data_IF_107043550804
#
_entry.id   IF_107043550804
#
_cell.length_a   1.000
_cell.length_b   1.000
_cell.length_c   1.000
_cell.angle_alpha   90.00
_cell.angle_beta   90.00
_cell.angle_gamma   90.00
#
_symmetry.space_group_name_H-M   'P 1'
#
loop_
_entity.id
_entity.type
_entity.pdbx_description
1 polymer ?
#
# COMPACT_ATOMS: atom_id res chain seq x y z
N UNK A 1 2.77 -21.17 -22.22
CA UNK A 1 3.68 -21.18 -21.84
C UNK A 1 3.24 -20.45 -20.41
N UNK A 2 3.44 -21.60 -19.35
CA UNK A 2 2.84 -21.34 -17.99
C UNK A 2 4.32 -20.23 -17.51
N UNK A 3 4.08 -19.22 -17.64
CA UNK A 3 5.17 -18.33 -16.46
C UNK A 3 5.27 -19.15 -14.96
N UNK A 4 6.03 -19.57 -14.48
CA UNK A 4 6.29 -20.00 -13.23
C UNK A 4 7.23 -18.81 -12.71
N UNK A 5 6.16 -18.12 -12.14
CA UNK A 5 6.51 -17.27 -11.43
C UNK A 5 7.39 -17.99 -9.69
N UNK A 6 8.42 -17.72 -9.41
CA UNK A 6 9.04 -18.09 -8.32
C UNK A 6 9.39 -17.14 -6.94
N UNK A 7 8.44 -16.03 -7.28
CA UNK A 7 8.43 -14.72 -6.11
C UNK A 7 7.27 -14.14 -5.70
N UNK A 8 7.48 -13.92 -4.72
CA UNK A 8 6.27 -13.08 -4.30
C UNK A 8 5.66 -11.89 -5.25
N UNK A 9 7.00 -11.10 -5.27
CA UNK A 9 6.95 -9.92 -6.12
C UNK A 9 6.14 -10.03 -7.00
N UNK A 10 6.43 -11.54 -8.20
CA UNK A 10 5.87 -11.88 -9.84
C UNK A 10 4.43 -12.20 -9.33
N UNK A 11 4.00 -13.67 -8.18
CA UNK A 11 3.01 -13.89 -7.88
C UNK A 11 1.69 -13.27 -7.24
N UNK A 12 2.07 -12.25 -6.38
CA UNK A 12 1.16 -11.95 -5.56
C UNK A 12 0.28 -10.96 -5.90
N UNK A 13 0.95 -9.78 -6.95
CA UNK A 13 -0.02 -8.98 -7.62
C UNK A 13 -0.31 -9.12 -8.95
N UNK A 14 -0.09 -10.60 -9.61
CA UNK A 14 -0.52 -10.80 -10.97
C UNK A 14 -1.50 -11.31 -10.43
N UNK A 15 -1.57 -12.68 -9.74
CA UNK A 15 -2.66 -13.24 -8.94
C UNK A 15 -3.69 -12.18 -8.61
N UNK A 16 -3.69 -11.28 -7.60
CA UNK A 16 -4.75 -10.36 -6.91
C UNK A 16 -4.83 -10.04 -8.76
N UNK A 17 -4.34 -9.37 -9.47
CA UNK A 17 -5.09 -8.99 -10.54
C UNK A 17 -6.21 -9.86 -11.46
N UNK A 18 -5.37 -10.85 -11.56
CA UNK A 18 -6.44 -11.83 -12.25
C UNK A 18 -7.64 -12.71 -11.26
N UNK A 19 -7.49 -12.39 -9.99
CA UNK A 19 -8.97 -12.87 -9.06
C UNK A 19 -9.86 -11.65 -9.72
N UNK A 20 -9.54 -10.49 -9.66
CA UNK A 20 -10.74 -9.54 -10.07
C UNK A 20 -11.44 -10.09 -11.39
N UNK A 21 -10.28 -10.15 -12.25
CA UNK A 21 -10.79 -10.59 -13.99
C UNK A 21 -11.56 -11.85 -13.71
N UNK A 22 -10.95 -13.07 -12.71
CA UNK A 22 -11.85 -14.35 -12.99
C UNK A 22 -13.40 -13.84 -12.22
N UNK A 23 -13.62 -13.17 -10.95
CA UNK A 23 -14.91 -12.68 -10.72
C UNK A 23 -15.75 -12.01 -11.02
N UNK A 24 -15.00 -10.96 -12.45
CA UNK A 24 -15.74 -10.30 -13.65
C UNK A 24 -15.78 -11.28 -14.90
N UNK A 25 -15.09 -12.26 -15.14
CA UNK A 25 -14.98 -12.93 -16.69
C UNK A 25 -14.29 -13.54 -16.62
N UNK A 26 -14.98 -15.41 -15.54
CA UNK A 26 -14.27 -16.47 -15.34
C UNK A 26 -13.99 -17.64 -16.31
N UNK A 27 -12.58 -17.74 -16.17
CA UNK A 27 -11.74 -18.29 -17.28
C UNK A 27 -10.90 -19.56 -16.72
N UNK A 28 -11.01 -20.47 -16.92
CA UNK A 28 -10.60 -21.96 -16.57
C UNK A 28 -8.46 -21.30 -16.74
N UNK A 29 -7.89 -20.32 -17.46
CA UNK A 29 -6.75 -20.68 -17.19
C UNK A 29 -6.11 -19.58 -15.98
N UNK A 30 -6.99 -18.19 -16.01
CA UNK A 30 -7.31 -17.89 -14.39
C UNK A 30 -7.52 -18.53 -13.12
N UNK A 31 -8.39 -19.16 -13.12
CA UNK A 31 -8.50 -20.05 -11.82
C UNK A 31 -6.96 -20.85 -11.89
N UNK A 32 -6.48 -21.68 -12.78
CA UNK A 32 -5.30 -22.30 -12.53
C UNK A 32 -4.33 -21.53 -11.89
N UNK A 33 -3.73 -20.56 -12.42
CA UNK A 33 -2.78 -19.62 -12.14
C UNK A 33 -2.93 -18.83 -10.85
N UNK A 34 -4.16 -18.74 -10.11
CA UNK A 34 -4.49 -18.26 -9.15
C UNK A 34 -4.50 -19.54 -8.13
N UNK A 35 -4.91 -21.09 -8.77
CA UNK A 35 -4.96 -21.71 -7.76
C UNK A 35 -3.06 -22.03 -7.46
N UNK A 36 -2.39 -22.07 -8.27
CA UNK A 36 -0.92 -22.09 -8.16
C UNK A 36 -0.52 -21.52 -7.47
N UNK A 37 -0.88 -19.45 -7.57
CA UNK A 37 0.04 -18.73 -6.68
C UNK A 37 -0.50 -18.74 -5.14
N UNK A 38 -1.92 -19.46 -4.59
CA UNK A 38 -2.40 -19.76 -3.55
C UNK A 38 -1.66 -20.95 -2.65
N UNK A 39 -1.48 -22.05 -3.60
CA UNK A 39 -0.40 -23.11 -3.31
C UNK A 39 1.04 -22.54 -2.84
N UNK A 40 1.45 -21.80 -3.56
CA UNK A 40 2.71 -21.11 -3.45
C UNK A 40 2.80 -20.08 -2.03
N UNK A 41 1.70 -19.64 -1.87
CA UNK A 41 1.51 -18.62 -0.32
C UNK A 41 1.40 -19.28 0.38
N UNK A 42 0.88 -20.83 0.34
CA UNK A 42 0.03 -21.29 1.70
C UNK A 42 1.35 -22.38 2.18
N UNK A 43 2.31 -23.01 0.93
CA UNK A 43 2.96 -23.86 1.44
C UNK A 43 4.68 -24.13 0.96
N UNK A 44 5.09 -22.86 0.56
CA UNK A 44 6.26 -22.67 -0.52
C UNK A 44 7.00 -21.34 -0.07
N UNK A 45 6.08 -20.17 -0.05
CA UNK A 45 6.85 -19.36 0.83
C UNK A 45 7.38 -19.24 1.97
N UNK A 46 8.60 -18.25 2.01
CA UNK A 46 8.90 -18.19 3.02
C UNK A 46 8.52 -17.31 4.45
N UNK A 47 8.53 -18.47 5.69
CA UNK A 47 7.59 -17.88 6.83
C UNK A 47 8.30 -18.00 8.14
N UNK A 48 8.47 -16.96 9.07
CA UNK A 48 9.11 -17.33 10.25
C UNK A 48 7.79 -17.85 11.34
N UNK A 49 8.93 -18.48 12.54
CA UNK A 49 8.02 -19.12 13.52
C UNK A 49 6.65 -18.57 13.92
N UNK A 50 6.78 -17.07 13.54
CA UNK A 50 4.89 -16.52 14.10
C UNK A 50 4.21 -16.32 12.67
N UNK A 51 4.73 -17.10 11.47
CA UNK A 51 4.01 -17.02 10.52
C UNK A 51 4.32 -15.84 9.66
N UNK A 52 5.08 -14.72 9.85
CA UNK A 52 5.71 -13.74 9.58
C UNK A 52 6.36 -14.14 7.90
N UNK A 53 5.80 -13.66 6.33
CA UNK A 53 6.70 -13.77 5.24
C UNK A 53 7.81 -13.20 5.24
N UNK A 54 8.94 -13.69 5.38
CA UNK A 54 10.19 -13.37 5.27
C UNK A 54 10.75 -13.73 4.32
N UNK A 55 11.82 -12.89 3.48
CA UNK A 55 12.83 -13.33 2.13
C UNK A 55 14.16 -14.11 2.43
N UNK A 56 14.70 -15.38 1.61
CA UNK A 56 15.57 -15.98 1.89
C UNK A 56 16.64 -15.43 0.41
N UNK A 57 15.68 -14.50 -1.01
CA UNK A 57 16.28 -13.76 -1.42
C UNK A 57 15.99 -12.65 -1.91
N UNK A 58 16.98 -11.73 -1.86
CA UNK A 58 18.08 -11.24 -2.47
C UNK A 58 18.91 -11.44 -0.89
N UNK A 59 18.07 -10.90 -0.27
CA UNK A 59 18.50 -10.60 1.32
C UNK A 59 17.84 -11.54 2.22
N UNK A 60 19.05 -13.10 2.77
CA UNK A 60 18.19 -14.18 3.43
C UNK A 60 17.95 -12.99 4.78
N UNK A 61 16.67 -14.17 5.65
CA UNK A 61 16.50 -13.40 6.86
C UNK A 61 15.87 -11.97 7.14
N UNK A 62 15.53 -11.63 6.02
CA UNK A 62 14.76 -10.28 6.04
C UNK A 62 13.62 -10.29 5.80
N UNK A 63 12.92 -9.13 6.43
CA UNK A 63 11.25 -8.68 6.22
C UNK A 63 11.22 -7.33 5.38
N UNK A 64 10.75 -7.32 4.31
CA UNK A 64 10.37 -5.65 3.52
C UNK A 64 9.00 -5.71 3.59
N UNK A 65 8.55 -4.11 3.61
CA UNK A 65 7.25 -3.68 3.39
C UNK A 65 6.61 -3.61 2.39
N UNK A 66 7.27 -3.76 1.24
CA UNK A 66 7.13 -4.24 -0.20
C UNK A 66 6.22 -5.63 0.13
N UNK A 67 6.15 -6.65 0.12
CA UNK A 67 6.35 -8.08 0.91
C UNK A 67 4.48 -8.18 1.36
N UNK A 68 4.51 -6.92 2.35
CA UNK A 68 2.94 -6.71 2.95
C UNK A 68 1.84 -6.45 1.77
N UNK A 69 2.56 -5.38 0.79
CA UNK A 69 1.27 -5.64 -0.33
C UNK A 69 0.91 -7.34 -1.40
N UNK A 70 2.32 -7.92 -1.79
CA UNK A 70 2.63 -8.81 -2.28
C UNK A 70 1.56 -10.00 -1.62
N UNK A 71 2.00 -10.26 -0.05
CA UNK A 71 0.77 -11.12 -0.04
C UNK A 71 -0.67 -10.88 0.31
N UNK A 72 -0.36 -9.61 1.11
CA UNK A 72 -2.08 -9.60 1.34
C UNK A 72 -3.04 -9.43 0.93
N UNK A 73 -2.84 -8.53 -0.68
CA UNK A 73 -3.60 -7.82 -1.91
C UNK A 73 -4.53 -9.30 -2.23
N UNK A 74 -2.99 -10.22 -2.45
CA UNK A 74 -3.82 -11.73 -3.16
C UNK A 74 -4.26 -12.15 -2.00
N UNK A 75 -4.17 -12.37 -0.81
CA UNK A 75 -5.06 -13.14 0.24
C UNK A 75 -5.96 -12.51 0.44
N UNK A 76 -6.51 -11.55 0.83
CA UNK A 76 -7.64 -10.76 0.52
C UNK A 76 -8.52 -10.90 -0.35
N UNK A 77 -8.01 -10.89 -1.84
CA UNK A 77 -9.01 -10.99 -3.05
C UNK A 77 -8.89 -12.75 -3.09
N UNK A 78 -8.30 -13.80 -2.54
CA UNK A 78 -8.44 -15.22 -2.16
C UNK A 78 -9.64 -15.99 -1.28
N UNK A 79 -9.79 -14.67 0.30
CA UNK A 79 -10.68 -14.70 1.00
C UNK A 79 -12.47 -14.02 0.21
N UNK A 80 -12.22 -13.11 -1.10
CA UNK A 80 -13.23 -12.84 -1.34
C UNK A 80 -13.82 -13.88 -2.37
N UNK A 81 -12.93 -14.32 -3.27
CA UNK A 81 -12.67 -15.32 -4.24
C UNK A 81 -13.57 -16.87 -3.42
N UNK A 82 -13.17 -17.01 -2.86
CA UNK A 82 -13.20 -18.60 -2.30
C UNK A 82 -14.19 -18.65 -0.98
N UNK A 83 -14.82 -17.33 -0.28
CA UNK A 83 -15.16 -17.22 0.89
C UNK A 83 -14.55 -18.04 2.04
N UNK A 84 -13.80 -18.70 1.75
CA UNK A 84 -12.61 -19.24 2.86
C UNK A 84 -11.88 -18.37 3.69
N UNK A 85 -12.04 -18.39 5.16
CA UNK A 85 -11.48 -17.27 6.12
C UNK A 85 -10.42 -17.41 6.44
N UNK A 86 -9.54 -18.49 6.13
CA UNK A 86 -7.96 -19.07 6.37
C UNK A 86 -7.21 -17.71 5.54
N UNK A 87 -7.88 -17.19 4.50
CA UNK A 87 -7.18 -16.08 3.92
C UNK A 87 -6.66 -14.80 4.41
N UNK A 88 -8.33 -14.51 4.85
CA UNK A 88 -8.84 -13.31 5.76
C UNK A 88 -8.12 -13.27 7.11
N UNK A 89 -8.08 -14.59 7.54
CA UNK A 89 -7.29 -14.75 9.18
C UNK A 89 -5.66 -14.19 8.56
N UNK A 90 -5.36 -15.05 7.68
CA UNK A 90 -3.58 -15.05 7.33
C UNK A 90 -3.26 -13.31 7.14
N UNK A 91 -4.19 -12.55 5.87
CA UNK A 91 -4.27 -11.24 5.40
C UNK A 91 -4.42 -10.33 6.38
N UNK A 92 -4.73 -10.46 7.30
CA UNK A 92 -4.77 -9.85 8.82
C UNK A 92 -3.42 -9.52 9.78
N UNK A 93 -3.33 -11.04 9.66
CA UNK A 93 -1.88 -11.51 10.77
C UNK A 93 -1.18 -11.26 10.34
N UNK A 94 -0.54 -10.61 8.66
CA UNK A 94 0.84 -10.39 8.22
C UNK A 94 0.27 -8.58 8.40
N UNK A 95 -0.78 -8.06 8.40
CA UNK A 95 -0.48 -6.57 8.50
C UNK A 95 0.37 -6.27 10.03
N UNK A 96 -0.38 -7.31 10.90
CA UNK A 96 0.16 -7.25 12.31
C UNK A 96 1.65 -7.44 12.71
N UNK A 97 2.19 -8.57 11.63
CA UNK A 97 3.10 -8.93 12.25
C UNK A 97 3.95 -8.08 11.38
N UNK A 98 4.00 -7.48 10.21
CA UNK A 98 4.35 -6.26 9.42
C UNK A 98 4.86 -5.43 10.24
N UNK A 99 3.44 -4.95 11.16
CA UNK A 99 3.53 -3.63 11.95
C UNK A 99 4.68 -4.02 13.28
N UNK A 100 4.31 -4.99 13.37
CA UNK A 100 5.74 -5.23 14.64
C UNK A 100 6.52 -5.01 14.48
N UNK A 101 7.28 -5.85 13.18
CA UNK A 101 8.77 -5.82 12.58
C UNK A 101 8.65 -4.52 12.28
N UNK A 102 8.31 -3.64 11.55
CA UNK A 102 8.84 -2.59 10.76
C UNK A 102 7.70 -0.87 10.96
N UNK A 103 6.97 -0.85 12.17
CA UNK A 103 6.73 0.43 12.75
C UNK A 103 7.62 0.98 13.47
N UNK A 104 7.78 2.28 13.00
CA UNK A 104 8.56 3.37 13.72
C UNK A 104 7.46 4.73 14.36
N UNK A 105 7.39 3.78 16.38
CA UNK A 105 6.24 4.50 16.72
C UNK A 105 6.26 6.32 16.57
N UNK A 106 7.80 6.72 16.84
CA UNK A 106 8.11 8.28 17.09
C UNK A 106 7.68 8.56 15.75
N UNK A 107 7.92 8.38 14.54
CA UNK A 107 7.76 8.52 13.43
C UNK A 107 5.99 8.31 12.66
N UNK A 108 5.40 7.44 13.22
CA UNK A 108 3.94 6.53 12.82
C UNK A 108 3.99 6.40 11.23
N UNK A 109 5.65 5.88 10.61
CA UNK A 109 5.61 5.32 9.40
C UNK A 109 6.11 3.94 9.72
N UNK A 110 6.67 3.63 8.78
CA UNK A 110 7.42 2.34 8.22
C UNK A 110 8.58 2.15 7.97
N UNK A 111 9.77 1.74 8.67
CA UNK A 111 10.90 1.15 7.86
C UNK A 111 10.92 0.74 6.81
N UNK A 112 11.50 0.35 5.80
CA UNK A 112 12.18 -0.37 4.59
C UNK A 112 11.83 -1.44 4.68
N UNK A 113 12.83 -2.38 5.77
CA UNK A 113 12.94 -3.87 5.84
C UNK A 113 13.78 -3.59 7.36
N UNK A 114 13.32 -5.08 8.15
CA UNK A 114 13.76 -5.43 8.88
C UNK A 114 14.79 -6.99 8.94
N UNK A 115 16.11 -6.60 9.44
CA UNK A 115 16.99 -8.02 9.62
C UNK A 115 16.47 -8.56 10.80
N UNK A 116 16.17 -10.60 10.67
CA UNK A 116 16.09 -10.98 11.56
C UNK A 116 17.26 -11.52 12.29
N UNK A 117 18.29 -12.01 12.20
CA UNK A 117 19.57 -12.43 12.45
C UNK A 117 19.95 -11.43 13.49
N UNK A 118 20.27 -10.06 13.08
CA UNK A 118 20.95 -9.17 14.04
C UNK A 118 19.84 -8.35 14.96
N UNK A 119 18.02 -8.24 14.14
CA UNK A 119 17.34 -7.64 15.01
C UNK A 119 17.29 -6.27 14.31
N UNK A 120 17.80 -5.95 13.78
CA UNK A 120 18.32 -4.19 13.53
C UNK A 120 17.02 -3.67 12.08
N UNK A 121 16.41 -2.95 12.41
CA UNK A 121 15.74 -1.94 11.15
C UNK A 121 16.56 -1.59 10.05
N UNK A 122 16.78 -1.89 8.94
CA UNK A 122 17.05 -0.74 7.97
C UNK A 122 16.85 0.50 8.66
N UNK A 123 18.01 1.28 7.11
CA UNK A 123 18.10 2.64 7.38
C UNK A 123 16.75 4.07 6.57
N UNK A 124 16.05 3.28 5.89
CA UNK A 124 14.96 4.14 5.28
C UNK A 124 13.57 4.11 5.95
N UNK A 125 12.91 4.93 5.95
CA UNK A 125 11.69 5.10 5.65
C UNK A 125 11.17 5.54 4.12
N UNK A 126 11.37 4.81 3.35
CA UNK A 126 10.98 4.60 2.31
C UNK A 126 9.61 5.00 1.73
N UNK A 127 9.47 5.69 0.88
CA UNK A 127 8.00 6.48 0.37
C UNK A 127 7.50 5.63 0.05
N UNK A 128 7.66 4.72 -1.08
CA UNK A 128 6.82 3.72 -2.01
C UNK A 128 7.00 2.24 -0.39
N UNK A 129 7.77 1.64 -0.42
CA UNK A 129 7.40 0.82 0.94
C UNK A 129 6.43 0.90 1.90
N UNK A 130 6.05 2.49 1.84
CA UNK A 130 5.27 3.03 3.40
C UNK A 130 4.12 2.87 2.42
N UNK A 131 4.07 2.94 0.76
CA UNK A 131 2.82 3.24 0.40
C UNK A 131 2.30 1.25 0.09
N UNK A 132 2.95 0.78 -0.31
CA UNK A 132 2.67 -0.35 -0.26
C UNK A 132 2.13 -1.13 1.21
N UNK A 133 2.76 -1.05 1.88
CA UNK A 133 1.79 -1.51 3.47
C UNK A 133 0.77 -0.85 3.30
N UNK A 134 0.67 0.48 3.16
CA UNK A 134 -0.91 1.35 3.23
C UNK A 134 -1.94 0.82 2.55
N UNK A 135 -1.64 0.59 0.81
CA UNK A 135 -2.62 0.08 -0.15
C UNK A 135 -3.21 -1.28 0.04
N UNK A 136 -2.19 -2.48 1.24
CA UNK A 136 -2.18 -3.27 1.17
C UNK A 136 -3.43 -3.59 2.36
N UNK A 137 -3.45 -2.43 3.37
CA UNK A 137 -4.25 -2.34 4.30
C UNK A 137 -5.37 -2.19 3.75
N UNK A 138 -5.57 -1.40 3.19
CA UNK A 138 -6.94 -0.48 2.13
C UNK A 138 -7.16 -1.69 1.44
N UNK A 139 -6.84 -2.75 0.88
CA UNK A 139 -7.44 -3.95 -0.05
C UNK A 139 -7.77 -4.91 1.25
N UNK A 140 -7.47 -4.91 2.20
CA UNK A 140 -7.49 -5.81 2.90
C UNK A 140 -9.29 -5.16 3.44
N UNK A 141 -9.11 -4.46 4.19
CA UNK A 141 -10.35 -3.45 4.90
C UNK A 141 -11.78 -3.42 3.84
N UNK A 142 -11.26 -3.50 2.95
CA UNK A 142 -12.35 -3.47 1.66
C UNK A 142 -13.40 -4.67 1.58
N UNK A 143 -12.60 -5.44 1.75
CA UNK A 143 -13.12 -7.28 1.81
C UNK A 143 -13.51 -7.73 3.42
N UNK A 144 -12.65 -7.38 4.70
CA UNK A 144 -12.55 -8.47 5.60
C UNK A 144 -14.01 -7.82 6.29
N UNK A 145 -14.80 -9.34 6.69
CA UNK A 145 -15.64 -9.41 6.90
C UNK A 145 -16.02 -8.35 8.29
N UNK A 146 -17.28 -7.75 8.86
CA UNK A 146 -17.68 -6.82 10.12
C UNK A 146 -17.09 -7.37 11.47
N UNK A 147 -17.38 -9.10 11.69
CA UNK A 147 -17.15 -9.66 12.79
C UNK A 147 -16.05 -10.08 12.65
N UNK A 148 -15.11 -10.05 12.29
CA UNK A 148 -13.45 -10.46 11.93
C UNK A 148 -12.67 -9.85 13.57
N UNK A 149 -12.33 -10.69 14.13
CA UNK A 149 -11.82 -10.75 15.78
C UNK A 149 -10.39 -9.21 15.60
N UNK A 150 -9.82 -9.05 14.37
CA UNK A 150 -8.39 -8.24 14.61
C UNK A 150 -9.39 -7.17 13.93
N UNK A 151 -10.42 -6.89 13.17
CA UNK A 151 -10.73 -5.83 12.72
C UNK A 151 -10.82 -4.00 13.62
N UNK A 152 -11.05 -3.87 14.24
CA UNK A 152 -10.64 -2.93 15.20
C UNK A 152 -9.39 -2.47 15.57
N UNK A 153 -8.22 -3.60 15.61
CA UNK A 153 -6.74 -3.10 15.78
C UNK A 153 -6.28 -3.03 14.35
N UNK A 154 -6.34 -3.55 13.43
CA UNK A 154 -6.36 -3.32 11.64
C UNK A 154 -6.63 -1.87 11.62
N UNK A 155 -7.70 -1.10 11.81
CA UNK A 155 -8.27 0.01 11.74
C UNK A 155 -7.28 0.94 12.20
N UNK A 156 -6.88 0.61 13.66
CA UNK A 156 -5.78 1.56 14.47
C UNK A 156 -4.94 1.65 13.79
N UNK A 157 -4.22 0.52 13.50
CA UNK A 157 -2.74 0.45 12.26
C UNK A 157 -3.30 1.92 11.17
N UNK A 158 -3.97 1.27 10.42
CA UNK A 158 -4.42 2.01 9.03
C UNK A 158 -4.56 3.65 9.34
N UNK A 159 -5.19 4.10 10.50
CA UNK A 159 -5.51 5.04 10.83
C UNK A 159 -3.90 5.85 11.37
N UNK A 160 -3.10 4.75 12.32
CA UNK A 160 -1.65 5.50 12.69
C UNK A 160 -1.36 5.93 11.48
N UNK A 161 -1.19 5.23 10.44
CA UNK A 161 -0.36 5.25 9.06
C UNK A 161 -0.73 6.24 8.47
N UNK A 162 -1.90 6.63 8.66
CA UNK A 162 -2.49 7.84 7.45
C UNK A 162 -2.28 9.09 8.36
N UNK A 163 -2.74 9.27 9.65
CA UNK A 163 -1.49 10.59 10.35
C UNK A 163 -0.28 10.61 9.91
N UNK A 164 0.28 9.60 10.03
CA UNK A 164 2.15 9.90 9.86
C UNK A 164 2.01 10.12 8.71
N UNK A 165 1.61 9.16 7.72
CA UNK A 165 2.26 10.14 6.38
C UNK A 165 1.95 11.34 6.09
N UNK A 166 0.51 11.90 6.30
CA UNK A 166 -0.10 12.92 6.05
C UNK A 166 0.67 14.29 6.82
N UNK A 167 1.90 13.62 7.68
CA UNK A 167 2.39 14.68 8.29
C UNK A 167 3.60 14.93 7.63
N UNK A 168 3.73 14.03 6.38
CA UNK A 168 5.12 14.34 6.05
C UNK A 168 5.14 14.25 4.23
N UNK A 169 3.72 15.43 3.83
CA UNK A 169 2.70 15.43 2.97
C UNK A 169 4.21 16.88 2.40
N UNK A 170 4.65 16.61 1.73
CA UNK A 170 5.53 17.93 1.05
C UNK A 170 4.71 19.40 0.72
N UNK A 171 5.26 20.30 0.92
CA UNK A 171 4.71 21.80 0.50
C UNK A 171 3.69 21.65 -0.72
N UNK A 172 4.25 20.88 -1.80
CA UNK A 172 3.76 20.62 -3.43
C UNK A 172 2.83 19.49 -3.58
N UNK A 173 2.32 19.00 -2.24
CA UNK A 173 1.60 17.89 -2.36
C UNK A 173 2.40 16.53 -2.04
N UNK A 174 3.41 16.53 -2.96
CA UNK A 174 4.17 15.14 -2.87
C UNK A 174 4.57 14.40 -1.86
N UNK A 175 5.11 13.50 -1.71
CA UNK A 175 5.90 12.67 -0.56
C UNK A 175 7.48 12.58 -1.40
N UNK A 176 8.11 13.21 -0.59
CA UNK A 176 9.76 12.88 -0.78
C UNK A 176 9.94 11.23 -0.32
N UNK A 177 10.91 10.83 -1.65
CA UNK A 177 11.66 9.22 -1.78
C UNK A 177 11.70 8.99 -0.52
N UNK A 178 12.21 9.89 0.55
CA UNK A 178 12.46 9.00 2.21
C UNK A 178 11.83 10.19 2.79
N UNK A 179 10.56 9.30 3.52
CA UNK A 179 9.28 10.52 4.02
C UNK A 179 9.83 11.02 5.03
N UNK A 180 10.57 10.84 6.06
CA UNK A 180 11.43 11.87 7.02
C UNK A 180 12.39 13.01 7.08
N UNK A 181 12.71 12.88 5.42
CA UNK A 181 13.72 13.18 4.97
C UNK A 181 13.15 14.63 3.76
N UNK A 182 12.90 15.26 4.22
CA UNK A 182 12.66 16.82 2.86
C UNK A 182 13.41 17.48 1.65
N UNK A 183 14.78 16.84 2.35
CA UNK A 183 15.87 17.24 1.12
C UNK A 183 16.53 16.04 0.20
N UNK A 184 15.14 14.69 0.00
CA UNK A 184 15.36 13.77 -0.70
C UNK A 184 14.29 14.43 -2.01
N UNK A 185 14.18 13.53 -3.04
CA UNK A 185 13.34 14.06 -4.31
C UNK A 185 11.84 14.08 -3.46
N UNK A 186 11.00 14.52 -4.20
CA UNK A 186 9.45 13.97 -4.38
C UNK A 186 9.44 12.66 -5.88
N UNK A 187 8.85 12.40 -5.19
CA UNK A 187 8.36 10.78 -5.85
C UNK A 187 6.88 10.56 -5.36
N UNK A 188 6.33 9.87 -7.25
CA UNK A 188 5.16 10.02 -7.70
C UNK A 188 4.47 8.54 -7.08
N UNK A 189 5.06 7.75 -6.89
CA UNK A 189 5.07 6.75 -6.79
C UNK A 189 4.01 5.77 -4.94
N UNK A 190 5.18 6.69 -4.17
CA UNK A 190 4.28 6.48 -2.26
C UNK A 190 3.50 7.81 -2.69
N UNK A 191 3.40 8.90 -3.36
CA UNK A 191 2.76 10.14 -3.44
C UNK A 191 1.24 9.22 -4.02
N UNK A 192 1.13 8.64 -5.20
CA UNK A 192 0.01 7.96 -5.73
C UNK A 192 -0.44 7.05 -4.63
N UNK A 193 0.26 6.07 -4.07
CA UNK A 193 -0.66 4.85 -2.99
C UNK A 193 -1.33 5.96 -1.85
N UNK A 194 -0.23 6.70 -0.87
CA UNK A 194 -1.11 7.75 -0.44
C UNK A 194 -2.19 8.27 -0.68
N UNK A 195 -2.42 8.98 -2.13
CA UNK A 195 -3.55 9.44 -2.43
C UNK A 195 -4.49 8.38 -2.46
N UNK A 196 -4.26 7.18 -2.89
CA UNK A 196 -5.54 6.31 -3.41
C UNK A 196 -6.03 5.56 -1.65
N UNK A 197 -5.13 5.37 -0.88
CA UNK A 197 -5.36 4.95 0.38
C UNK A 197 -5.99 5.62 1.15
N UNK A 198 -5.54 7.31 1.53
CA UNK A 198 -6.56 8.39 2.04
C UNK A 198 -7.68 8.74 1.50
N UNK A 199 -8.02 8.40 0.09
CA UNK A 199 -9.60 8.88 -0.78
C UNK A 199 -10.42 7.91 -0.26
N UNK A 200 -9.99 6.45 -0.34
CA UNK A 200 -10.69 5.10 0.12
C UNK A 200 -10.79 5.42 1.30
N UNK A 201 -10.45 5.32 2.58
CA UNK A 201 -10.56 5.76 3.51
C UNK A 201 -11.25 6.22 4.11
N UNK A 202 -11.30 7.74 3.33
CA UNK A 202 -12.59 8.62 3.78
C UNK A 202 -13.75 8.07 3.09
N UNK A 203 -13.67 7.92 2.02
CA UNK A 203 -14.85 7.65 0.73
C UNK A 203 -15.79 6.18 1.64
N UNK A 204 -14.73 5.38 2.28
CA UNK A 204 -15.83 3.93 2.92
C UNK A 204 -15.57 4.59 4.51
N UNK A 205 -15.28 5.54 4.74
CA UNK A 205 -16.04 6.08 6.65
C UNK A 205 -14.49 5.63 7.42
N UNK A 206 -13.70 4.85 6.91
CA UNK A 206 -12.58 5.03 7.76
C UNK A 206 -11.84 6.08 8.11
N UNK A 207 -11.57 6.74 7.45
CA UNK A 207 -10.85 8.20 7.94
C UNK A 207 -11.93 9.39 8.39
N UNK A 208 -11.16 10.15 8.97
CA UNK A 208 -12.14 11.08 9.27
C UNK A 208 -12.09 12.26 7.82
N UNK A 209 -12.81 12.65 7.46
CA UNK A 209 -13.47 13.47 6.37
C UNK A 209 -12.24 14.24 5.88
N UNK A 210 -12.05 14.83 6.95
CA UNK A 210 -10.55 16.00 5.94
C UNK A 210 -9.39 15.47 5.86
N UNK A 211 -9.14 14.09 5.79
CA UNK A 211 -8.00 13.97 5.49
C UNK A 211 -8.20 13.88 3.88
N UNK A 212 -9.20 14.38 3.36
CA UNK A 212 -9.41 14.21 1.79
C UNK A 212 -8.53 15.26 1.31
N UNK A 213 -8.58 16.54 1.94
CA UNK A 213 -7.31 17.73 1.82
C UNK A 213 -6.34 17.41 1.38
N UNK A 214 -5.84 16.41 1.92
CA UNK A 214 -4.37 15.86 2.21
C UNK A 214 -4.09 15.34 0.48
N UNK A 215 -5.28 14.02 0.46
CA UNK A 215 -5.01 13.27 -1.21
C UNK A 215 -5.58 14.37 -2.20
N UNK A 216 -6.39 15.55 -2.08
CA UNK A 216 -6.79 16.08 -3.22
C UNK A 216 -5.20 16.91 -3.18
N UNK A 217 -4.66 17.39 -1.87
CA UNK A 217 -3.03 18.03 -2.16
C UNK A 217 -2.38 16.99 -3.27
N UNK A 218 -2.35 16.21 -3.00
CA UNK A 218 -1.28 14.71 -3.42
C UNK A 218 -1.84 14.51 -4.68
N UNK A 219 -3.17 14.28 -5.03
CA UNK A 219 -3.50 15.11 -6.08
C UNK A 219 -2.85 15.66 -7.47
N UNK A 220 -3.60 16.84 -6.71
CA UNK A 220 -2.68 18.25 -7.56
C UNK A 220 -1.27 18.42 -7.59
N UNK A 221 -0.40 17.57 -6.64
CA UNK A 221 1.32 17.43 -6.82
C UNK A 221 0.77 16.25 -8.04
N UNK A 222 0.78 15.20 -8.35
CA UNK A 222 0.85 14.19 -9.00
C UNK A 222 0.36 14.68 -10.38
N UNK A 223 -0.61 15.87 -10.61
CA UNK A 223 -1.40 16.22 -11.92
C UNK A 223 -0.01 16.89 -12.89
N UNK A 224 1.00 17.42 -12.00
CA UNK A 224 2.05 18.61 -12.42
C UNK A 224 3.34 17.42 -13.13
N UNK A 225 3.15 16.13 -12.63
CA UNK A 225 4.01 14.97 -13.17
C UNK A 225 3.47 14.05 -14.39
N UNK A 226 2.14 14.12 -14.93
CA UNK A 226 1.37 13.61 -15.58
C UNK A 226 1.55 14.69 -16.68
N UNK A 227 2.16 13.88 -18.24
CA UNK A 227 1.89 14.90 -19.22
C UNK A 227 0.20 14.87 -19.79
N UNK A 228 0.04 15.82 -20.83
CA UNK A 228 -1.42 15.54 -21.46
C UNK A 228 -1.68 14.27 -22.78
N UNK A 229 -0.18 14.04 -22.67
CA UNK A 229 -0.12 12.59 -23.45
C UNK A 229 -0.79 11.09 -22.60
N UNK A 230 -0.72 11.44 -20.97
CA UNK A 230 -0.65 10.40 -19.83
C UNK A 230 0.73 10.21 -19.81
N UNK A 231 1.77 10.75 -20.39
CA UNK A 231 3.21 9.99 -19.32
C UNK A 231 3.60 10.25 -18.15
N UNK A 232 3.73 9.81 -17.42
CA UNK A 232 3.97 9.55 -15.79
C UNK A 232 5.74 9.93 -15.78
N UNK A 233 5.93 11.19 -15.16
CA UNK A 233 7.72 11.23 -14.79
C UNK A 233 7.50 11.20 -13.11
N UNK A 234 9.02 11.13 -12.51
CA UNK A 234 9.20 10.98 -11.13
C UNK A 234 8.99 9.78 -10.71
N UNK A 235 9.12 8.50 -11.21
CA UNK A 235 8.55 7.30 -10.44
C UNK A 235 10.17 6.90 -10.85
N UNK A 236 10.50 6.32 -9.36
CA UNK A 236 11.67 5.65 -8.77
C UNK A 236 11.63 4.42 -9.53
N UNK A 237 12.85 3.94 -10.18
CA UNK A 237 13.03 2.76 -10.39
C UNK A 237 13.39 1.54 -9.12
N UNK A 238 12.75 0.44 -9.62
CA UNK A 238 12.96 -0.96 -8.79
C UNK A 238 14.26 -0.81 -7.78
N UNK A 239 14.10 -0.69 -6.19
CA UNK A 239 15.11 -0.34 -5.22
C UNK A 239 14.91 -1.45 -4.57
N UNK A 240 15.75 -2.03 -4.11
CA UNK A 240 16.30 -2.94 -2.81
C UNK A 240 16.76 -2.43 -1.47
N UNK A 241 17.16 -3.63 -0.28
CA UNK A 241 17.38 -2.73 0.75
C UNK A 241 19.02 -2.66 0.56
N UNK A 242 19.43 -1.49 1.27
CA UNK A 242 20.38 -1.28 1.37
C UNK A 242 21.21 -0.20 2.81
N UNK A 243 22.42 -0.67 3.53
CA UNK A 243 22.59 -0.20 4.84
C UNK A 243 23.12 1.55 4.80
N UNK A 244 23.11 2.12 3.77
CA UNK A 244 23.28 3.78 3.43
C UNK A 244 22.34 4.41 2.86
N UNK A 245 21.68 5.44 3.46
CA UNK A 245 20.81 6.21 3.41
C UNK A 245 20.88 6.79 1.27
N UNK A 246 22.45 7.36 1.32
CA UNK A 246 23.07 7.73 0.28
C UNK A 246 22.58 6.81 -1.27
N UNK A 247 22.07 5.62 -0.61
CA UNK A 247 21.49 4.93 -1.82
C UNK A 247 20.40 5.27 -2.52
N UNK A 248 19.54 5.52 -1.27
CA UNK A 248 17.69 5.96 -1.25
C UNK A 248 17.74 6.99 -2.39
N UNK A 249 18.88 7.83 -1.64
CA UNK A 249 18.66 9.87 -2.25
C UNK A 249 19.34 9.56 -3.64
N UNK A 250 19.87 8.61 -4.19
CA UNK A 250 20.55 8.30 -5.46
C UNK A 250 19.91 7.47 -6.19
N UNK A 251 18.64 7.07 -5.73
CA UNK A 251 17.77 6.23 -6.90
C UNK A 251 17.81 6.84 -8.38
N UNK A 252 17.96 6.57 -9.27
CA UNK A 252 17.14 7.00 -10.71
C UNK A 252 15.65 7.16 -10.67
N UNK A 253 15.52 7.87 -11.04
CA UNK A 253 13.91 8.37 -11.79
C UNK A 253 13.53 7.99 -13.18
N UNK A 254 12.40 7.67 -13.90
CA UNK A 254 11.85 6.91 -14.73
C UNK A 254 11.36 7.58 -15.34
N UNK A 255 10.95 8.10 -16.43
CA UNK A 255 9.37 8.49 -17.23
C UNK A 255 8.89 7.12 -17.16
N UNK A 256 7.40 6.48 -17.25
CA UNK A 256 6.48 5.79 -17.54
C UNK A 256 7.46 4.22 -17.02
N UNK A 257 8.19 3.92 -15.98
CA UNK A 257 8.73 3.00 -15.25
C UNK A 257 7.35 2.65 -14.88
N UNK A 258 7.47 0.68 -14.77
CA UNK A 258 6.45 -0.37 -14.14
C UNK A 258 5.66 -0.26 -12.68
N UNK A 259 6.71 0.21 -11.95
CA UNK A 259 6.29 0.44 -11.05
C UNK A 259 5.95 1.78 -10.11
N UNK A 260 5.46 2.85 -11.25
CA UNK A 260 4.46 4.03 -10.84
C UNK A 260 3.37 3.89 -11.45
N UNK A 261 2.98 2.90 -12.75
CA UNK A 261 1.84 2.95 -13.69
C UNK A 261 0.38 2.53 -12.70
N UNK A 262 1.07 1.65 -12.37
CA UNK A 262 -0.16 0.87 -11.29
C UNK A 262 -0.70 1.51 -10.09
N UNK A 263 -0.10 2.15 -9.62
CA UNK A 263 -0.27 2.89 -8.08
C UNK A 263 -1.02 4.41 -8.86
N UNK A 264 -0.11 5.38 -9.96
CA UNK A 264 -1.01 6.63 -10.20
C UNK A 264 -2.26 6.24 -10.90
N UNK A 265 -2.69 5.08 -12.07
CA UNK A 265 -3.96 5.04 -12.22
C UNK A 265 -5.09 4.20 -10.84
N UNK A 266 -4.60 3.57 -10.11
CA UNK A 266 -5.38 3.50 -9.02
C UNK A 266 -5.75 4.66 -7.88
N UNK A 267 -4.79 5.43 -7.83
CA UNK A 267 -4.86 6.77 -7.49
C UNK A 267 -6.25 7.47 -7.93
N UNK A 268 -5.47 7.87 -9.05
CA UNK A 268 -6.86 8.32 -10.54
C UNK A 268 -8.02 7.98 -10.37
N UNK A 269 -8.13 6.77 -10.68
CA UNK A 269 -9.57 6.11 -10.31
C UNK A 269 -10.09 6.15 -9.01
N UNK A 270 -9.71 5.98 -7.85
CA UNK A 270 -10.35 6.27 -6.64
C UNK A 270 -10.47 8.00 -6.26
N UNK A 271 -10.03 8.36 -6.57
CA UNK A 271 -9.90 10.03 -6.77
C UNK A 271 -11.47 10.81 -7.63
N UNK A 272 -11.70 10.09 -8.58
CA UNK A 272 -13.04 10.30 -9.48
C UNK A 272 -14.42 10.05 -8.37
N UNK A 273 -14.60 9.24 -7.91
CA UNK A 273 -15.26 9.36 -7.07
C UNK A 273 -15.39 9.37 -5.08
N UNK A 274 -14.24 9.90 -5.06
CA UNK A 274 -13.77 11.12 -3.74
C UNK A 274 -14.73 12.02 -3.44
N UNK A 275 -15.34 12.04 -2.06
CA UNK A 275 -15.69 13.72 -1.22
C UNK A 275 -14.82 14.64 -2.01
N UNK A 276 -15.59 16.06 -2.54
CA UNK A 276 -14.37 16.94 -2.26
C UNK A 276 -14.50 18.04 -1.23
N UNK A 277 -13.74 18.16 -0.07
CA UNK A 277 -12.91 19.22 0.61
C UNK A 277 -14.00 20.25 0.92
N UNK A 278 -13.98 21.17 -0.49
CA UNK A 278 -14.97 21.88 -0.11
C UNK A 278 -16.34 21.67 0.21
N UNK A 279 -16.75 20.52 -0.47
CA UNK A 279 -18.27 19.59 -0.53
C UNK A 279 -18.62 19.69 1.06
N UNK A 280 -17.41 19.00 1.58
CA UNK A 280 -17.55 18.78 3.11
C UNK A 280 -17.35 19.62 3.66
N UNK A 281 -16.71 20.78 4.11
CA UNK A 281 -16.97 21.86 4.12
C UNK A 281 -18.28 22.62 4.64
N UNK A 282 -18.68 22.37 3.11
CA UNK A 282 -20.31 23.57 3.15
C UNK A 282 -20.80 22.46 4.08
N UNK A 283 -21.19 21.55 4.11
CA UNK A 283 -22.32 20.51 4.81
C UNK A 283 -21.76 21.04 6.30
N UNK A 284 -20.90 21.18 6.64
CA UNK A 284 -20.17 20.95 8.42
C UNK A 284 -21.08 22.74 8.75
N UNK A 285 -20.68 23.52 7.59
CA UNK A 285 -21.59 25.12 8.58
C UNK A 285 -22.81 25.19 7.71
N UNK A 286 -23.21 24.20 6.53
CA UNK A 286 -25.29 24.26 7.27
C UNK A 286 -25.40 23.88 8.11
N UNK A 287 -24.51 22.70 8.74
CA UNK A 287 -25.51 22.19 9.83
C UNK A 287 -25.28 23.01 11.26
N UNK A 288 -24.08 23.31 11.28
CA UNK A 288 -23.65 24.70 12.41
C UNK A 288 -24.92 25.86 12.02
N UNK A 289 -25.48 25.86 11.02
CA UNK A 289 -26.52 27.23 11.33
C UNK A 289 -27.97 26.57 11.15
N UNK A 290 -28.27 25.11 11.06
CA UNK A 290 -29.74 24.73 11.02
C UNK A 290 -29.25 24.42 13.26
N UNK A 291 -28.60 24.01 13.56
CA UNK A 291 -28.44 23.56 14.96
C UNK A 291 -28.42 24.79 15.86
N UNK A 292 -28.41 25.97 15.35
CA UNK A 292 -28.62 27.47 16.37
C UNK A 292 -29.84 27.61 15.48
N UNK A 293 -31.02 27.13 15.13
CA UNK A 293 -32.06 27.50 14.85
C UNK A 293 -33.12 27.08 16.27
#
# INVERSE_FOLDING_TARGET
MIFRAKRLDDNGPMGASLIELQLKYPHKSFLNYITETASHLNYAEPRLVDGTIARIWPHENTIWADDAFMAISFLSRMGKLTGDSKYYDDAANQVLNYTRYLWCPEKSIYYHCYHTDNKEHGVAHWSRANGWVFMAQADLWAVLRKEHPLREELLRNFRQQASGVARYQGKNGLWHQLLDKEDSYEEITGTAMFVFGIAKGVKEGWLHPDFIYVAEQGLKGMMRLISDQGDVKGICVGTGIMPSLAYYYNRPVQENDPMGEGPVLRALVEMIDAPKYSEIKAEEQYDKIVMKK
#
